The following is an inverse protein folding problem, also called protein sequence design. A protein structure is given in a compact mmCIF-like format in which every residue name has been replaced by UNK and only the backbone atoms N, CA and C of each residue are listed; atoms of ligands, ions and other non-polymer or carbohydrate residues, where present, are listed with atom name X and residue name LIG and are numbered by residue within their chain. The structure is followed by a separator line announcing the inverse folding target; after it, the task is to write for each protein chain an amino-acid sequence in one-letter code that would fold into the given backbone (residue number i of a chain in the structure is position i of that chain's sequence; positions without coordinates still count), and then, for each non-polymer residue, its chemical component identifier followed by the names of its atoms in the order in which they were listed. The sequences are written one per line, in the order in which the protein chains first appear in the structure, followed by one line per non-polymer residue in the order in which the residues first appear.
data_IF_786781011819
#
_entry.id   IF_786781011819
#
_cell.length_a   1.000
_cell.length_b   1.000
_cell.length_c   1.000
_cell.angle_alpha   90.00
_cell.angle_beta   90.00
_cell.angle_gamma   90.00
#
_symmetry.space_group_name_H-M   'P 1'
#
loop_
_entity.id
_entity.type
_entity.pdbx_description
1 polymer ?
#
# COMPACT_ATOMS: atom_id res chain seq x y z
N UNK A 1 28.44 9.68 15.31
CA UNK A 1 27.78 10.37 15.26
C UNK A 1 26.63 10.79 14.14
N UNK A 2 25.89 9.91 13.43
CA UNK A 2 25.18 10.13 12.08
C UNK A 2 24.20 11.02 12.74
N UNK A 3 24.24 12.33 11.89
CA UNK A 3 23.20 14.08 11.62
C UNK A 3 21.98 13.00 11.10
N UNK A 4 20.94 12.38 12.09
CA UNK A 4 19.91 11.98 11.25
C UNK A 4 18.74 13.22 10.59
N UNK A 5 18.86 13.96 9.78
CA UNK A 5 18.31 15.40 9.49
C UNK A 5 17.09 13.96 8.60
N UNK A 6 16.07 14.15 9.01
CA UNK A 6 14.89 13.25 8.77
C UNK A 6 14.64 14.61 7.65
N UNK A 7 14.91 14.03 6.33
CA UNK A 7 14.51 14.77 5.15
C UNK A 7 12.89 15.17 5.44
N UNK A 8 12.85 16.81 4.59
CA UNK A 8 11.45 17.16 5.26
C UNK A 8 10.52 16.91 4.07
N UNK A 9 11.39 16.11 2.61
CA UNK A 9 10.75 15.04 2.02
C UNK A 9 10.50 13.68 2.42
N UNK A 10 9.07 13.08 2.33
CA UNK A 10 8.96 11.61 2.62
C UNK A 10 9.43 10.94 0.68
N UNK A 11 8.39 11.42 0.23
CA UNK A 11 8.93 10.85 -1.23
C UNK A 11 9.56 12.18 -2.19
N UNK A 12 10.60 11.60 -3.10
CA UNK A 12 11.11 12.36 -4.11
C UNK A 12 11.49 11.33 -5.92
N UNK A 13 10.28 11.66 -6.62
CA UNK A 13 10.77 11.15 -7.86
C UNK A 13 11.58 12.23 -8.54
N UNK A 14 12.52 11.61 -9.45
CA UNK A 14 13.17 12.28 -10.08
C UNK A 14 13.67 11.66 -11.77
N UNK A 15 13.20 12.82 -12.11
CA UNK A 15 12.92 12.17 -13.85
C UNK A 15 12.51 10.68 -14.60
N UNK A 16 11.85 10.61 -13.43
CA UNK A 16 11.10 9.28 -13.62
C UNK A 16 10.26 8.90 -15.09
N UNK A 17 11.10 8.01 -15.77
CA UNK A 17 10.50 7.59 -17.15
C UNK A 17 10.04 6.15 -16.86
N UNK A 18 8.96 5.54 -17.78
CA UNK A 18 8.30 4.12 -17.74
C UNK A 18 8.16 3.59 -19.22
N UNK A 19 9.22 3.02 -19.60
CA UNK A 19 8.88 2.38 -20.58
C UNK A 19 8.74 1.19 -21.19
N UNK A 20 7.56 0.26 -21.41
CA UNK A 20 7.29 -0.95 -21.31
C UNK A 20 8.34 -1.36 -22.34
N UNK A 21 8.11 -3.29 -22.63
CA UNK A 21 8.74 -3.62 -23.46
C UNK A 21 8.59 -3.75 -24.82
N UNK A 22 7.29 -3.49 -24.98
CA UNK A 22 5.91 -2.95 -26.75
C UNK A 22 6.40 -1.40 -26.96
N UNK A 23 7.29 -0.70 -26.28
CA UNK A 23 8.27 0.19 -26.45
C UNK A 23 6.89 1.84 -25.82
N UNK A 24 5.58 1.03 -25.41
CA UNK A 24 5.04 2.31 -24.63
C UNK A 24 5.39 2.64 -23.67
N UNK A 25 5.43 4.69 -24.11
CA UNK A 25 6.26 5.10 -22.97
C UNK A 25 4.79 5.88 -22.03
N UNK A 26 4.81 4.78 -20.72
CA UNK A 26 3.55 5.15 -19.60
C UNK A 26 3.35 6.73 -19.10
N UNK A 27 5.29 7.15 -18.65
CA UNK A 27 5.41 8.16 -17.68
C UNK A 27 6.47 8.56 -18.44
N UNK A 28 6.76 10.11 -18.55
CA UNK A 28 8.33 10.36 -19.44
C UNK A 28 8.71 11.61 -18.81
N UNK A 29 9.68 11.24 -18.15
CA UNK A 29 10.53 12.44 -16.93
C UNK A 29 9.77 13.35 -16.11
N UNK A 30 8.77 11.98 -15.13
CA UNK A 30 8.13 12.85 -13.94
C UNK A 30 8.67 13.13 -12.95
N UNK A 31 8.56 14.03 -12.60
CA UNK A 31 9.25 14.82 -11.29
C UNK A 31 8.22 15.06 -10.27
N UNK A 32 8.96 14.66 -8.80
CA UNK A 32 7.44 15.09 -7.61
C UNK A 32 7.88 14.93 -6.29
N UNK A 33 8.16 16.02 -5.79
CA UNK A 33 8.47 15.66 -4.41
C UNK A 33 6.89 15.64 -3.56
N UNK A 34 7.05 14.79 -2.62
CA UNK A 34 6.21 15.17 -1.45
C UNK A 34 6.33 15.10 0.28
N UNK A 35 6.05 16.08 0.66
CA UNK A 35 6.21 16.72 2.41
C UNK A 35 5.59 15.24 2.95
N UNK A 36 6.75 15.29 4.16
CA UNK A 36 5.89 14.45 5.41
C UNK A 36 4.47 14.78 6.25
N UNK A 37 3.59 14.43 5.98
CA UNK A 37 2.13 15.07 5.99
C UNK A 37 1.28 15.52 5.29
N UNK A 38 2.08 15.69 4.08
CA UNK A 38 1.12 15.80 2.60
C UNK A 38 0.60 15.17 2.32
N UNK A 39 -0.93 15.41 1.61
CA UNK A 39 -1.75 14.92 0.90
C UNK A 39 -1.56 15.14 -0.45
N UNK A 40 -1.02 14.32 -1.11
CA UNK A 40 -1.03 14.56 -2.57
C UNK A 40 -2.80 13.75 -3.45
N UNK A 41 -2.79 14.61 -4.67
CA UNK A 41 -3.65 13.59 -5.62
C UNK A 41 -3.46 13.78 -6.85
N UNK A 42 -3.20 12.23 -7.27
CA UNK A 42 -2.96 12.47 -8.98
C UNK A 42 -4.83 12.76 -9.78
N UNK A 43 -4.61 13.77 -10.35
CA UNK A 43 -5.51 13.82 -11.59
C UNK A 43 -5.20 13.81 -13.08
N UNK A 44 -5.91 12.89 -14.07
CA UNK A 44 -5.83 13.35 -15.43
C UNK A 44 -6.63 12.03 -15.91
N UNK A 45 -6.75 11.99 -17.20
CA UNK A 45 -7.62 11.15 -18.01
C UNK A 45 -7.19 9.75 -17.94
N UNK A 46 -7.70 8.75 -18.37
CA UNK A 46 -7.34 7.47 -18.24
C UNK A 46 -5.71 7.16 -19.33
N UNK A 47 -4.77 6.25 -18.87
CA UNK A 47 -4.13 6.00 -19.57
C UNK A 47 -2.54 7.07 -19.24
N UNK A 48 -3.10 8.26 -18.40
CA UNK A 48 -1.72 9.42 -18.55
C UNK A 48 -0.77 8.67 -17.10
N UNK A 49 -0.64 7.34 -16.75
CA UNK A 49 0.72 7.22 -16.43
C UNK A 49 0.20 6.98 -14.94
N UNK A 50 -0.87 7.62 -13.88
CA UNK A 50 -1.15 7.71 -12.51
C UNK A 50 -0.69 6.54 -11.93
N UNK A 51 -1.60 5.25 -12.05
CA UNK A 51 -1.96 4.12 -12.17
C UNK A 51 -0.25 3.34 -12.19
N UNK A 52 0.76 3.38 -13.26
CA UNK A 52 1.80 3.26 -13.11
C UNK A 52 3.05 4.24 -12.41
N UNK A 53 2.91 5.04 -12.16
CA UNK A 53 3.78 6.05 -11.25
C UNK A 53 3.82 5.26 -9.74
N UNK A 54 2.07 5.27 -9.63
CA UNK A 54 1.89 4.48 -8.14
C UNK A 54 2.34 3.15 -8.03
N UNK A 55 2.78 2.74 -8.70
CA UNK A 55 2.78 1.02 -8.81
C UNK A 55 4.44 1.09 -8.33
N UNK A 56 5.16 1.92 -9.54
CA UNK A 56 6.71 2.08 -9.38
C UNK A 56 7.11 2.22 -7.89
N UNK A 57 6.81 3.92 -7.04
CA UNK A 57 6.32 4.06 -6.02
C UNK A 57 6.01 3.23 -5.11
N UNK A 58 5.17 1.97 -5.36
CA UNK A 58 4.83 0.52 -4.84
C UNK A 58 5.62 -0.67 -4.59
N UNK A 59 6.58 -0.41 -5.38
CA UNK A 59 7.46 -1.58 -5.99
C UNK A 59 7.03 -2.83 -6.80
N UNK A 60 5.73 -2.48 -7.19
CA UNK A 60 5.19 -2.93 -8.50
C UNK A 60 5.67 -2.97 -9.71
N UNK A 61 6.14 -2.04 -9.83
CA UNK A 61 6.82 -1.41 -11.16
C UNK A 61 8.71 -0.97 -11.02
N UNK A 62 9.65 -1.26 -12.08
CA UNK A 62 10.84 -0.56 -11.81
C UNK A 62 10.63 0.50 -12.96
N UNK A 63 11.30 1.91 -12.55
CA UNK A 63 11.71 2.64 -13.51
C UNK A 63 12.36 2.77 -14.62
N UNK A 64 12.12 3.21 -15.77
CA UNK A 64 13.34 2.53 -16.84
C UNK A 64 14.54 3.84 -16.58
N UNK A 65 13.63 4.91 -16.04
CA UNK A 65 15.11 5.92 -16.00
C UNK A 65 14.38 6.71 -14.63
N UNK A 66 15.42 7.54 -14.20
CA UNK A 66 15.32 8.11 -12.77
C UNK A 66 15.70 7.73 -11.48
N UNK A 67 15.26 7.99 -10.53
CA UNK A 67 15.17 8.15 -9.05
C UNK A 67 13.98 8.20 -7.94
N UNK A 68 13.40 7.43 -7.23
CA UNK A 68 12.56 7.10 -6.60
C UNK A 68 13.05 7.35 -4.84
N UNK A 69 13.13 8.05 -4.21
CA UNK A 69 13.45 8.18 -2.67
C UNK A 69 12.51 8.26 -1.92
N UNK A 70 12.99 7.62 -0.61
CA UNK A 70 12.08 7.60 0.19
C UNK A 70 12.48 8.07 1.76
N UNK A 71 12.69 8.88 2.38
CA UNK A 71 13.43 9.20 3.14
C UNK A 71 14.63 9.83 2.70
N UNK A 72 15.08 10.51 1.68
CA UNK A 72 16.46 10.27 1.06
C UNK A 72 17.20 9.37 0.71
N UNK A 73 15.92 7.68 1.01
CA UNK A 73 16.75 6.52 0.56
C UNK A 73 16.14 6.26 -1.12
N UNK A 74 17.35 5.87 -1.40
CA UNK A 74 16.71 4.82 -2.96
C UNK A 74 15.91 3.69 -2.73
N UNK A 75 14.99 3.76 -3.51
CA UNK A 75 13.91 2.67 -2.89
C UNK A 75 13.66 2.08 -4.88
N UNK A 76 13.84 2.42 -5.58
CA UNK A 76 13.61 2.41 -7.19
C UNK A 76 13.98 0.86 -7.56
N UNK A 77 14.96 0.36 -7.04
CA UNK A 77 14.78 -0.87 -7.04
C UNK A 77 14.37 -2.58 -6.00
N UNK A 78 14.26 -1.59 -5.10
CA UNK A 78 13.27 -2.68 -3.74
C UNK A 78 12.51 -3.41 -4.26
N UNK A 79 12.14 -4.40 -3.83
CA UNK A 79 10.81 -4.91 -3.90
C UNK A 79 9.78 -4.60 -2.74
N UNK A 80 8.47 -4.66 -3.36
CA UNK A 80 7.39 -4.23 -2.42
C UNK A 80 7.62 -4.39 -0.89
N UNK A 81 8.26 -5.65 -0.90
CA UNK A 81 7.74 -6.25 0.63
C UNK A 81 9.23 -5.94 1.67
N UNK A 82 10.17 -4.97 1.30
CA UNK A 82 11.05 -4.43 1.62
C UNK A 82 11.24 -2.75 1.48
N UNK A 83 10.12 -2.23 0.86
CA UNK A 83 9.37 -1.40 0.71
C UNK A 83 8.52 -0.44 2.65
N UNK A 84 9.23 0.60 3.09
CA UNK A 84 8.40 0.09 4.25
C UNK A 84 6.92 1.68 3.75
N UNK A 85 5.73 1.14 2.48
CA UNK A 85 5.09 1.34 2.06
C UNK A 85 3.90 0.95 2.02
N UNK A 86 2.40 1.26 2.75
CA UNK A 86 1.78 0.49 2.41
C UNK A 86 0.72 1.18 1.22
N UNK A 87 0.48 -0.07 0.29
CA UNK A 87 -0.77 0.33 -0.91
C UNK A 87 -2.24 -0.03 -0.88
N UNK A 88 -3.06 0.42 -0.66
CA UNK A 88 -4.59 0.66 -0.92
C UNK A 88 -4.90 0.20 -2.18
N UNK A 89 -4.93 -0.87 -2.69
CA UNK A 89 -5.69 -1.80 -3.91
C UNK A 89 -7.12 -1.45 -4.42
N UNK A 90 -7.55 -1.21 -5.23
CA UNK A 90 -8.85 -0.95 -5.58
C UNK A 90 -9.83 -2.16 -5.44
N UNK A 91 -8.94 -3.17 -6.37
CA UNK A 91 -9.85 -4.84 -5.92
C UNK A 91 -8.52 -5.35 -5.34
N UNK A 92 -9.68 -6.74 -4.95
CA UNK A 92 -8.50 -7.49 -3.97
C UNK A 92 -7.63 -7.65 -3.22
N UNK A 93 -7.69 -6.66 -1.48
CA UNK A 93 -6.49 -7.03 -1.17
C UNK A 93 -7.24 -7.88 0.03
N UNK A 94 -8.38 -8.76 -0.15
CA UNK A 94 -8.99 -10.06 0.85
C UNK A 94 -8.34 -11.04 0.19
N UNK A 95 -8.27 -12.42 1.20
CA UNK A 95 -7.89 -13.76 0.89
C UNK A 95 -9.24 -14.15 0.65
N UNK A 96 -9.65 -14.08 -0.73
CA UNK A 96 -11.29 -14.98 -0.58
C UNK A 96 -11.44 -16.63 -0.23
N UNK A 97 -9.96 -17.13 0.48
CA UNK A 97 -10.53 -18.61 0.59
C UNK A 97 -10.39 -18.61 1.92
N UNK A 98 -10.09 -17.21 2.44
CA UNK A 98 -9.79 -17.11 4.47
C UNK A 98 -11.55 -16.56 4.66
N UNK A 99 -11.87 -16.67 6.24
CA UNK A 99 -12.79 -16.06 6.54
C UNK A 99 -12.41 -14.80 7.21
N UNK A 100 -12.81 -14.07 7.77
CA UNK A 100 -12.88 -12.44 8.19
C UNK A 100 -11.83 -12.34 9.24
N UNK A 101 -11.75 -13.38 10.23
CA UNK A 101 -10.96 -13.31 11.36
C UNK A 101 -9.34 -13.78 10.77
N UNK A 102 -9.18 -14.68 9.72
CA UNK A 102 -8.08 -15.00 9.61
C UNK A 102 -7.54 -14.00 8.55
N UNK A 103 -8.45 -13.10 7.63
CA UNK A 103 -8.21 -12.34 6.63
C UNK A 103 -7.24 -10.79 7.54
N UNK A 104 -8.11 -10.69 8.70
CA UNK A 104 -7.49 -9.44 9.74
C UNK A 104 -6.35 -10.20 10.46
N UNK A 105 -6.28 -11.48 10.79
CA UNK A 105 -4.86 -11.91 11.62
C UNK A 105 -3.97 -12.58 10.61
N UNK A 106 -3.96 -12.38 9.67
CA UNK A 106 -3.08 -12.77 8.84
C UNK A 106 -1.63 -11.92 8.65
N UNK A 107 -1.34 -10.60 8.34
CA UNK A 107 -0.35 -9.74 9.12
C UNK A 107 -0.06 -9.96 10.40
N UNK A 108 -0.95 -10.26 11.44
CA UNK A 108 -0.63 -10.14 12.66
C UNK A 108 -0.03 -11.47 13.27
N UNK A 109 -0.10 -12.84 12.34
CA UNK A 109 0.28 -14.01 12.58
C UNK A 109 1.46 -14.03 11.59
N UNK A 110 1.70 -13.14 10.77
CA UNK A 110 3.46 -12.88 10.37
C UNK A 110 4.16 -12.43 11.31
N UNK A 111 3.53 -11.57 12.07
CA UNK A 111 4.32 -10.30 13.39
C UNK A 111 4.45 -11.79 14.49
N UNK A 112 4.26 -12.70 14.36
CA UNK A 112 4.49 -13.96 15.38
C UNK A 112 3.93 -13.38 16.81
N UNK A 113 2.81 -12.77 16.66
CA UNK A 113 2.05 -12.32 18.13
C UNK A 113 1.62 -13.32 18.65
N UNK A 114 0.64 -13.32 19.83
CA UNK A 114 0.35 -14.20 20.54
C UNK A 114 -0.99 -14.25 20.36
N UNK A 115 -1.51 -15.90 20.31
CA UNK A 115 -2.79 -15.80 19.95
C UNK A 115 -4.32 -15.21 20.35
N UNK A 116 -3.45 -14.82 22.05
CA UNK A 116 -4.80 -13.84 22.76
C UNK A 116 -4.68 -12.17 22.23
N UNK A 117 -3.51 -11.67 21.87
CA UNK A 117 -2.57 -10.66 21.35
C UNK A 117 -4.07 -10.61 19.87
N UNK A 118 -3.70 -11.35 19.23
CA UNK A 118 -4.44 -11.58 17.54
C UNK A 118 -5.90 -11.63 18.02
N UNK A 119 -6.50 -12.40 18.99
CA UNK A 119 -7.83 -12.37 19.04
C UNK A 119 -8.40 -10.86 19.69
N UNK A 120 -7.80 -10.38 20.45
CA UNK A 120 -7.80 -9.13 20.95
C UNK A 120 -8.05 -7.87 20.05
N UNK A 121 -7.24 -7.89 18.71
CA UNK A 121 -6.98 -7.10 18.45
C UNK A 121 -7.57 -6.84 16.84
N UNK A 122 -8.00 -8.49 16.33
CA UNK A 122 -9.00 -8.48 15.56
C UNK A 122 -10.75 -8.49 15.79
N UNK A 123 -10.59 -8.53 17.21
CA UNK A 123 -12.32 -8.05 17.58
C UNK A 123 -12.35 -6.31 17.51
N UNK A 124 -11.06 -5.80 17.94
CA UNK A 124 -10.77 -4.01 18.10
C UNK A 124 -11.42 -3.57 16.53
N UNK A 125 -10.70 -4.44 15.54
CA UNK A 125 -10.68 -3.67 14.21
C UNK A 125 -12.31 -3.93 13.44
N UNK A 126 -13.05 -5.29 13.97
CA UNK A 126 -14.20 -5.59 13.19
C UNK A 126 -15.07 -4.59 14.53
N UNK A 127 -15.47 -4.09 15.36
CA UNK A 127 -15.93 -3.06 15.79
C UNK A 127 -15.84 -1.74 15.14
N UNK A 128 -14.73 -1.33 15.27
CA UNK A 128 -14.11 -0.23 13.94
C UNK A 128 -15.13 -0.43 12.78
N UNK A 129 -15.41 -1.38 12.39
CA UNK A 129 -16.04 -1.62 10.69
C UNK A 129 -17.70 -1.89 10.90
N UNK A 130 -18.22 -2.22 12.25
CA UNK A 130 -19.58 -2.41 12.52
C UNK A 130 -19.62 -3.55 11.84
N UNK A 131 -18.86 -4.85 12.01
CA UNK A 131 -18.53 -5.81 11.59
C UNK A 131 -18.32 -7.28 12.99
N UNK A 132 -18.68 -6.94 13.91
CA UNK A 132 -19.40 -7.81 15.02
C UNK A 132 -19.57 -8.80 15.05
N UNK A 133 -19.47 -10.25 15.03
CA UNK A 133 -20.25 -11.85 14.69
C UNK A 133 -19.90 -12.16 13.10
N UNK A 134 -18.72 -11.41 12.85
CA UNK A 134 -18.96 -11.94 11.33
C UNK A 134 -17.16 -12.85 11.02
N UNK A 135 -16.83 -13.03 12.34
CA UNK A 135 -15.35 -13.51 12.34
C UNK A 135 -14.99 -14.41 11.48
N UNK A 136 -16.30 -15.49 11.36
CA UNK A 136 -16.55 -16.95 10.62
C UNK A 136 -16.96 -16.55 9.22
N UNK A 137 -17.56 -15.63 8.83
CA UNK A 137 -18.06 -15.49 7.93
C UNK A 137 -16.28 -15.55 6.42
N UNK A 138 -17.42 -16.29 5.49
CA UNK A 138 -16.36 -15.92 4.05
C UNK A 138 -16.39 -14.52 3.55
N UNK A 139 -15.31 -14.52 2.95
CA UNK A 139 -15.58 -12.44 2.54
C UNK A 139 -16.17 -12.46 1.17
N UNK A 140 -16.25 -13.57 0.13
CA UNK A 140 -17.64 -13.67 -0.45
C UNK A 140 -19.05 -13.39 -0.37
N UNK A 141 -19.10 -13.20 1.01
CA UNK A 141 -20.69 -13.14 1.63
C UNK A 141 -20.63 -11.89 2.06
N UNK A 142 -20.26 -10.69 1.67
CA UNK A 142 -19.95 -9.77 2.48
C UNK A 142 -20.24 -8.59 1.11
N UNK A 143 -20.60 -7.47 1.02
CA UNK A 143 -21.22 -6.48 0.33
C UNK A 143 -19.68 -5.75 0.12
N UNK A 144 -19.82 -5.17 -1.43
CA UNK A 144 -18.54 -4.29 -1.50
C UNK A 144 -18.29 -3.35 0.00
N UNK A 145 -19.09 -2.77 0.05
CA UNK A 145 -18.46 -1.89 1.03
C UNK A 145 -18.12 -2.01 2.36
N UNK A 146 -18.63 -3.10 2.70
CA UNK A 146 -18.37 -4.10 4.16
C UNK A 146 -16.74 -4.45 3.31
N UNK A 147 -16.46 -5.18 2.73
CA UNK A 147 -15.16 -5.32 2.48
C UNK A 147 -14.43 -4.71 2.14
N UNK A 148 -14.64 -2.91 1.56
CA UNK A 148 -13.60 -2.09 1.57
C UNK A 148 -13.25 -1.76 3.16
N UNK A 149 -14.23 -1.33 3.87
CA UNK A 149 -14.00 -0.84 5.59
C UNK A 149 -12.74 -2.22 6.14
N UNK A 150 -13.15 -3.22 5.86
CA UNK A 150 -12.16 -4.45 6.66
C UNK A 150 -11.07 -4.06 5.85
N UNK A 151 -10.92 -3.80 4.50
CA UNK A 151 -9.51 -3.61 3.71
C UNK A 151 -8.59 -2.46 4.18
N UNK A 152 -9.80 -1.14 4.25
CA UNK A 152 -8.90 0.27 5.09
C UNK A 152 -8.44 0.15 6.37
N UNK A 153 -9.12 -0.93 6.97
CA UNK A 153 -8.66 -0.80 8.57
C UNK A 153 -7.09 -1.96 8.90
N UNK A 154 -7.38 -2.97 7.58
CA UNK A 154 -5.87 -3.48 7.57
C UNK A 154 -5.01 -2.87 6.76
N UNK A 155 -5.36 -1.97 5.95
CA UNK A 155 -4.10 -1.03 5.78
C UNK A 155 -3.41 -0.29 7.02
N UNK A 156 -4.01 0.23 7.89
CA UNK A 156 -3.74 1.40 8.76
C UNK A 156 -3.05 0.66 10.08
N UNK A 157 -3.21 -0.22 10.14
CA UNK A 157 -3.00 -1.47 11.45
C UNK A 157 -2.09 -2.03 11.61
N UNK A 158 -0.78 -1.70 10.42
CA UNK A 158 0.57 -2.29 10.27
C UNK A 158 1.35 -1.34 10.39
#
# INVERSE_FOLDING_TARGET
MENNTSSTNIIELKHITKTFEDGFVAVEDFNLTVKRGEFVTFLGPSGCGKTTTLRMIAGFEIPTEGEILLDGKEIGNLPPNKRPINTVFQRYALFPHLNIFDNIAFGLKLKKLSKDEIKRKVKKVLEMVDLEGFETRKVATLSGGKQQRIRRQLCGSQ
#
